data_IF_081990089797
#
_entry.id   IF_081990089797
#
_cell.length_a   1.000
_cell.length_b   1.000
_cell.length_c   1.000
_cell.angle_alpha   90.00
_cell.angle_beta   90.00
_cell.angle_gamma   90.00
#
_symmetry.space_group_name_H-M   'P 1'
#
loop_
_entity.id
_entity.type
_entity.pdbx_description
1 polymer ?
#
# COMPACT_ATOMS: atom_id res chain seq x y z
N UNK A 1 36.82 -22.49 -47.40
CA UNK A 1 36.44 -21.88 -46.01
C UNK A 1 36.31 -23.07 -45.25
N UNK A 2 37.58 -23.15 -43.93
CA UNK A 2 37.71 -23.79 -43.14
C UNK A 2 36.49 -24.67 -42.20
N UNK A 3 36.10 -25.56 -42.18
CA UNK A 3 35.26 -26.79 -41.53
C UNK A 3 35.14 -25.70 -40.05
N UNK A 4 36.28 -25.71 -39.29
CA UNK A 4 35.63 -25.23 -38.02
C UNK A 4 35.09 -23.79 -37.84
N UNK A 5 34.96 -23.14 -38.99
CA UNK A 5 33.98 -21.46 -39.07
C UNK A 5 32.85 -22.28 -39.17
N UNK A 6 32.32 -23.03 -40.19
CA UNK A 6 30.91 -23.59 -39.64
C UNK A 6 29.92 -23.94 -39.34
N UNK A 7 30.98 -24.70 -38.25
CA UNK A 7 30.53 -25.90 -37.05
C UNK A 7 30.82 -24.57 -35.87
N UNK A 8 31.12 -23.87 -35.79
CA UNK A 8 31.51 -22.80 -34.58
C UNK A 8 30.23 -21.35 -34.97
N UNK A 9 29.70 -21.72 -36.51
CA UNK A 9 28.62 -20.43 -36.51
C UNK A 9 27.30 -21.21 -36.22
N UNK A 10 27.58 -22.44 -36.79
CA UNK A 10 26.07 -23.16 -35.72
C UNK A 10 25.81 -23.22 -34.33
N UNK A 11 26.88 -23.67 -33.87
CA UNK A 11 26.68 -23.64 -32.41
C UNK A 11 26.57 -22.43 -31.66
N UNK A 12 26.55 -21.20 -32.55
CA UNK A 12 26.32 -20.00 -31.83
C UNK A 12 24.75 -19.89 -32.01
N UNK A 13 24.02 -19.93 -33.20
CA UNK A 13 23.02 -20.03 -33.66
C UNK A 13 22.27 -20.68 -33.01
N UNK A 14 22.53 -22.21 -32.51
CA UNK A 14 21.99 -22.84 -31.82
C UNK A 14 21.85 -22.36 -30.47
N UNK A 15 22.80 -21.69 -29.56
CA UNK A 15 22.90 -21.22 -28.28
C UNK A 15 22.05 -20.36 -27.99
N UNK A 16 21.95 -19.29 -28.84
CA UNK A 16 20.86 -17.95 -29.45
C UNK A 16 19.51 -18.68 -29.10
N UNK A 17 18.92 -19.50 -30.45
CA UNK A 17 17.99 -20.17 -30.37
C UNK A 17 17.57 -20.34 -28.82
N UNK A 18 18.15 -21.25 -28.05
CA UNK A 18 17.76 -21.83 -26.80
C UNK A 18 18.16 -20.98 -25.67
N UNK A 19 18.77 -19.81 -25.60
CA UNK A 19 18.71 -18.59 -24.95
C UNK A 19 17.41 -17.66 -24.91
N UNK A 20 16.59 -17.73 -26.18
CA UNK A 20 15.46 -17.36 -26.70
C UNK A 20 14.47 -18.12 -26.13
N UNK A 21 14.54 -19.42 -26.31
CA UNK A 21 13.48 -20.08 -25.98
C UNK A 21 13.24 -20.13 -24.18
N UNK A 22 14.04 -20.33 -23.52
CA UNK A 22 14.28 -19.93 -21.98
C UNK A 22 13.72 -18.53 -21.94
N UNK A 23 14.77 -17.47 -22.26
CA UNK A 23 14.15 -15.88 -21.99
C UNK A 23 12.15 -16.39 -22.03
N UNK A 24 11.98 -16.67 -23.24
CA UNK A 24 10.79 -17.05 -23.47
C UNK A 24 9.75 -17.22 -22.56
N UNK A 25 10.52 -18.56 -22.24
CA UNK A 25 9.36 -19.58 -21.07
C UNK A 25 9.28 -18.35 -19.72
N UNK A 26 10.99 -18.01 -19.12
CA UNK A 26 10.87 -16.92 -17.85
C UNK A 26 9.91 -15.99 -17.77
N UNK A 27 9.87 -15.15 -19.12
CA UNK A 27 9.13 -13.97 -19.12
C UNK A 27 7.40 -14.00 -19.46
N UNK A 28 6.96 -15.40 -19.53
CA UNK A 28 5.59 -16.36 -19.82
C UNK A 28 5.27 -16.47 -18.56
N UNK A 29 6.29 -16.93 -17.39
CA UNK A 29 6.33 -17.46 -16.27
C UNK A 29 6.00 -16.39 -15.28
N UNK A 30 6.46 -15.08 -15.61
CA UNK A 30 6.13 -13.96 -14.78
C UNK A 30 5.49 -12.83 -14.99
N UNK A 31 5.07 -12.92 -16.25
CA UNK A 31 3.89 -11.92 -16.93
C UNK A 31 2.76 -11.97 -15.60
N UNK A 32 2.56 -13.02 -15.50
CA UNK A 32 0.85 -13.33 -14.56
C UNK A 32 0.89 -12.55 -13.24
N UNK A 33 2.53 -12.67 -12.84
CA UNK A 33 2.83 -12.37 -11.37
C UNK A 33 3.10 -10.29 -11.35
N UNK A 34 3.32 -10.03 -12.76
CA UNK A 34 3.60 -8.58 -12.80
C UNK A 34 2.40 -7.83 -12.98
N UNK A 35 1.28 -8.28 -13.89
CA UNK A 35 -0.01 -7.87 -14.03
C UNK A 35 -0.74 -8.17 -12.72
N UNK A 36 -0.15 -9.51 -11.77
CA UNK A 36 -1.37 -9.23 -10.99
C UNK A 36 -0.81 -8.48 -9.79
N UNK A 37 0.20 -8.26 -9.49
CA UNK A 37 1.49 -6.87 -8.62
C UNK A 37 0.56 -5.19 -8.98
N UNK A 38 0.56 -5.46 -10.01
CA UNK A 38 0.14 -3.98 -11.05
C UNK A 38 -1.67 -3.94 -10.62
N UNK A 39 -2.13 -5.08 -10.44
CA UNK A 39 -3.61 -4.90 -10.26
C UNK A 39 -3.64 -4.53 -8.33
N UNK A 40 -3.22 -5.67 -7.75
CA UNK A 40 -2.85 -5.39 -6.41
C UNK A 40 -2.65 -3.76 -6.02
N UNK A 41 -1.22 -3.29 -6.48
CA UNK A 41 -0.84 -1.77 -6.05
C UNK A 41 -2.10 -0.97 -6.51
N UNK A 42 -3.10 -0.90 -7.33
CA UNK A 42 -3.74 -0.35 -8.03
C UNK A 42 -5.27 -0.11 -7.48
N UNK A 43 -5.58 -1.70 -6.43
CA UNK A 43 -6.72 -1.54 -5.35
C UNK A 43 -6.49 -1.33 -4.04
N UNK A 44 -4.83 -1.29 -3.83
CA UNK A 44 -4.56 -0.50 -2.28
C UNK A 44 -4.26 1.38 -2.75
N UNK A 45 -3.74 1.47 -3.85
CA UNK A 45 -3.96 3.09 -3.79
C UNK A 45 -5.42 3.74 -4.00
N UNK A 46 -6.51 2.59 -4.34
CA UNK A 46 -7.83 2.94 -4.81
C UNK A 46 -8.58 2.92 -3.27
N UNK A 47 -7.68 2.09 -2.38
CA UNK A 47 -8.60 1.63 -0.76
C UNK A 47 -7.62 2.98 -0.29
N UNK A 48 -6.38 3.31 0.15
CA UNK A 48 -5.76 4.08 0.61
C UNK A 48 -6.30 5.84 0.44
N UNK A 49 -6.64 5.98 -1.06
CA UNK A 49 -7.62 7.17 -1.69
C UNK A 49 -8.92 7.24 -0.62
N UNK A 50 -9.78 6.13 -0.34
CA UNK A 50 -11.00 6.21 -0.06
C UNK A 50 -10.92 6.47 1.41
N UNK A 51 -9.68 6.16 2.13
CA UNK A 51 -9.79 6.11 3.40
C UNK A 51 -8.99 7.41 3.71
N UNK A 52 -8.55 8.59 3.27
CA UNK A 52 -7.86 9.48 3.29
C UNK A 52 -9.01 10.70 4.08
N UNK A 53 -9.32 10.49 5.36
CA UNK A 53 -10.09 11.70 5.72
C UNK A 53 -10.05 13.05 5.28
N UNK A 54 -9.15 13.97 5.13
CA UNK A 54 -8.79 14.72 4.42
C UNK A 54 -9.53 15.03 2.86
N UNK A 55 -10.27 13.88 2.46
CA UNK A 55 -11.09 13.75 1.37
C UNK A 55 -12.50 14.58 1.57
N UNK A 56 -13.36 15.54 1.31
CA UNK A 56 -14.48 15.82 1.57
C UNK A 56 -15.15 14.83 1.88
N UNK A 57 -15.72 14.03 0.81
CA UNK A 57 -16.84 12.99 1.00
C UNK A 57 -16.58 11.98 2.37
N UNK A 58 -15.65 11.67 2.80
CA UNK A 58 -15.01 10.79 4.23
C UNK A 58 -14.55 11.76 5.23
N UNK A 59 -14.41 13.29 5.19
CA UNK A 59 -14.84 14.04 6.07
C UNK A 59 -16.53 14.52 6.44
N UNK A 60 -17.11 14.42 5.29
CA UNK A 60 -18.46 14.65 5.79
C UNK A 60 -18.96 13.43 5.94
N UNK A 61 -18.56 12.32 5.97
CA UNK A 61 -19.57 11.26 7.29
C UNK A 61 -18.84 11.12 8.46
N UNK A 62 -17.44 11.36 8.20
CA UNK A 62 -17.14 11.19 9.84
C UNK A 62 -17.25 12.53 10.94
N UNK A 63 -17.08 13.38 10.02
CA UNK A 63 -17.38 14.93 11.23
C UNK A 63 -19.06 15.34 11.18
N UNK A 64 -19.74 15.33 9.68
CA UNK A 64 -21.12 16.00 10.07
C UNK A 64 -22.01 15.13 9.90
N UNK A 65 -21.85 13.59 9.26
CA UNK A 65 -22.93 12.71 9.60
C UNK A 65 -22.50 11.72 11.24
N UNK A 66 -21.02 12.22 11.50
CA UNK A 66 -20.62 11.65 12.82
C UNK A 66 -20.50 9.96 12.49
N UNK A 67 -20.40 9.62 11.51
CA UNK A 67 -20.25 7.88 11.16
C UNK A 67 -19.24 7.34 12.09
N UNK A 68 -19.49 6.65 12.88
CA UNK A 68 -18.71 5.62 14.00
C UNK A 68 -17.40 4.54 13.14
N UNK A 69 -18.35 4.08 12.29
CA UNK A 69 -17.77 3.17 11.52
C UNK A 69 -16.48 3.45 10.27
N UNK A 70 -17.05 4.55 9.94
CA UNK A 70 -15.91 5.24 9.33
C UNK A 70 -14.92 6.45 9.51
N UNK A 71 -14.97 6.42 10.99
CA UNK A 71 -14.01 7.29 12.07
C UNK A 71 -13.37 6.24 12.67
N UNK A 72 -13.57 4.77 12.59
CA UNK A 72 -12.88 4.06 13.13
C UNK A 72 -11.55 3.17 12.28
N UNK A 73 -12.83 3.44 10.79
CA UNK A 73 -11.78 2.76 9.56
C UNK A 73 -10.67 3.97 9.11
N UNK A 74 -10.92 5.31 9.40
CA UNK A 74 -9.83 6.23 9.35
C UNK A 74 -9.04 5.92 9.87
N UNK A 75 -9.38 6.33 11.54
CA UNK A 75 -8.20 6.46 12.58
C UNK A 75 -7.49 5.32 12.52
N UNK A 76 -7.68 3.68 12.25
CA UNK A 76 -6.76 2.93 12.35
C UNK A 76 -6.14 3.12 11.26
N UNK A 77 -6.11 3.84 10.16
CA UNK A 77 -5.28 3.86 8.79
C UNK A 77 -3.94 4.86 9.15
N UNK A 78 -5.09 5.67 9.98
CA UNK A 78 -3.83 6.86 10.23
C UNK A 78 -2.96 6.55 11.49
N UNK A 79 -3.55 5.45 12.39
CA UNK A 79 -2.77 5.26 13.42
C UNK A 79 -1.49 4.60 12.93
N UNK A 80 -1.51 3.75 11.70
CA UNK A 80 -0.35 3.26 11.19
C UNK A 80 0.44 3.95 10.28
N UNK A 81 0.21 4.98 10.07
CA UNK A 81 1.02 5.97 8.67
C UNK A 81 1.47 7.16 8.95
N UNK A 82 0.41 7.55 10.08
CA UNK A 82 0.28 9.14 10.64
C UNK A 82 0.11 9.54 12.35
N UNK A 83 0.47 9.27 12.91
CA UNK A 83 0.12 8.99 14.57
C UNK A 83 -0.44 10.43 14.71
N UNK A 84 -0.02 11.68 14.17
CA UNK A 84 -0.23 12.83 14.61
C UNK A 84 -1.83 13.37 14.05
N UNK A 85 -1.84 12.84 12.70
CA UNK A 85 -3.18 12.53 12.37
C UNK A 85 -4.10 12.44 12.74
N UNK A 86 -4.19 10.40 13.15
CA UNK A 86 -4.79 9.94 14.15
C UNK A 86 -5.10 10.60 15.28
N UNK A 87 -4.21 11.03 16.14
CA UNK A 87 -4.24 11.83 17.60
C UNK A 87 -5.67 12.98 17.37
N UNK A 88 -4.83 14.11 16.37
CA UNK A 88 -6.11 14.84 15.84
C UNK A 88 -7.11 14.64 15.08
N UNK A 89 -7.99 13.53 14.58
CA UNK A 89 -8.64 12.83 14.48
C UNK A 89 -10.02 12.59 15.54
N UNK A 90 -9.21 11.74 16.17
CA UNK A 90 -9.61 10.74 17.43
C UNK A 90 -10.21 12.20 18.57
N UNK A 91 -9.14 13.06 18.62
CA UNK A 91 -9.80 14.01 19.12
C UNK A 91 -10.68 15.36 18.97
N UNK A 92 -10.81 15.48 17.51
CA UNK A 92 -11.96 16.12 16.88
C UNK A 92 -13.31 15.48 17.15
N UNK A 93 -13.44 14.30 16.68
CA UNK A 93 -14.49 13.03 16.58
C UNK A 93 -15.04 13.02 18.29
N UNK A 94 -14.34 12.92 19.11
CA UNK A 94 -14.71 12.79 20.83
C UNK A 94 -14.91 14.37 20.94
N UNK A 95 -14.98 15.24 20.68
CA UNK A 95 -15.14 16.52 21.07
C UNK A 95 -16.43 17.27 20.51
N UNK A 96 -16.78 16.47 18.96
CA UNK A 96 -17.96 16.28 18.43
C UNK A 96 -19.05 15.57 18.91
N UNK A 97 -18.56 14.34 19.54
CA UNK A 97 -19.78 12.81 19.68
C UNK A 97 -19.83 12.90 21.37
N UNK A 98 -18.57 13.15 21.99
CA UNK A 98 -18.29 12.83 23.41
C UNK A 98 -18.28 11.70 23.83
N UNK A 99 -18.29 10.52 22.82
CA UNK A 99 -18.14 8.62 23.23
C UNK A 99 -16.93 8.31 23.81
N UNK A 100 -17.49 7.96 24.88
CA UNK A 100 -16.12 7.27 25.93
C UNK A 100 -15.35 6.39 25.23
N UNK A 101 -15.43 5.49 23.90
CA UNK A 101 -14.57 4.81 23.45
C UNK A 101 -13.56 5.30 22.61
N UNK A 102 -14.03 6.15 22.20
CA UNK A 102 -12.79 7.25 21.66
C UNK A 102 -11.74 8.14 22.39
N UNK A 103 -11.75 7.87 23.62
CA UNK A 103 -11.29 8.20 24.90
C UNK A 103 -9.65 7.15 24.56
N UNK A 104 -10.03 6.22 24.15
CA UNK A 104 -8.91 4.79 24.43
C UNK A 104 -8.15 4.67 22.78
N UNK A 105 -8.57 5.76 22.11
CA UNK A 105 -8.01 5.84 20.55
C UNK A 105 -7.16 6.88 20.75
N UNK A 106 -7.47 8.11 21.89
CA UNK A 106 -6.94 9.25 22.06
C UNK A 106 -5.39 9.13 22.89
N UNK A 107 -6.03 7.53 23.52
CA UNK A 107 -4.48 7.22 24.38
C UNK A 107 -3.96 6.49 24.06
N UNK A 108 -4.11 5.80 23.05
CA UNK A 108 -3.38 4.60 21.96
C UNK A 108 -2.53 6.02 21.12
N UNK A 109 -3.41 6.61 20.31
CA UNK A 109 -2.22 7.70 19.29
C UNK A 109 -1.34 8.39 20.03
N UNK A 110 -1.45 9.22 21.49
CA UNK A 110 -0.74 9.46 22.46
C UNK A 110 0.00 9.06 22.84
N UNK A 111 0.49 8.08 22.78
CA UNK A 111 1.46 6.42 23.51
C UNK A 111 2.12 6.59 22.43
N UNK A 112 1.68 6.77 20.82
CA UNK A 112 2.42 6.16 20.23
C UNK A 112 3.63 7.19 20.00
N UNK A 113 2.38 8.30 19.71
CA UNK A 113 3.20 9.78 19.55
C UNK A 113 4.23 10.13 20.74
N UNK A 114 3.93 10.16 21.82
CA UNK A 114 4.95 9.97 22.82
C UNK A 114 6.73 8.73 22.64
N UNK A 115 6.01 7.50 21.96
CA UNK A 115 7.41 6.41 21.93
C UNK A 115 7.86 7.54 20.82
N UNK A 116 7.78 7.99 19.79
CA UNK A 116 8.26 8.84 18.55
C UNK A 116 9.56 9.51 19.27
N UNK A 117 8.83 10.43 20.21
CA UNK A 117 9.32 11.76 20.56
C UNK A 117 10.53 11.58 21.19
N UNK A 118 10.33 10.18 22.47
CA UNK A 118 10.90 9.94 23.32
C UNK A 118 12.23 9.22 23.16
N UNK A 119 12.23 8.65 22.06
CA UNK A 119 13.68 8.04 21.26
C UNK A 119 13.95 8.98 20.81
N UNK A 120 14.65 10.45 21.02
CA UNK A 120 15.79 10.69 21.11
C UNK A 120 16.48 11.06 22.47
#
# INVERSE_FOLDING_TARGET
MSNYKKVFSLILIISNVVFGILFFKYYNKHKEQILFSKYQNKQEKKYQEKLNYRNFKVYNEVFNKKNYSIYKECFNYEYMEHPVDAYLLANTYYNLTKKSDVLKDIDLAKRQLADIYNED
#
